data_IF_836268230711
#
_entry.id   IF_836268230711
#
_cell.length_a   1.000
_cell.length_b   1.000
_cell.length_c   1.000
_cell.angle_alpha   90.00
_cell.angle_beta   90.00
_cell.angle_gamma   90.00
#
_symmetry.space_group_name_H-M   'P 1'
#
loop_
_entity.id
_entity.type
_entity.pdbx_description
1 polymer ?
#
# COMPACT_ATOMS: atom_id res chain seq x y z
N UNK A 1 5.55 -18.46 -10.47
CA UNK A 1 5.65 -17.31 -9.91
C UNK A 1 6.69 -16.87 -9.36
N UNK A 2 7.45 -15.62 -9.39
CA UNK A 2 8.36 -15.17 -8.65
C UNK A 2 8.45 -14.86 -7.60
N UNK A 3 8.84 -15.10 -6.19
CA UNK A 3 8.70 -14.89 -4.93
C UNK A 3 8.72 -13.43 -4.31
N UNK A 4 9.49 -12.55 -5.29
CA UNK A 4 9.47 -11.52 -5.42
C UNK A 4 9.49 -10.42 -6.68
N UNK A 5 8.77 -9.58 -6.76
CA UNK A 5 8.51 -8.77 -7.90
C UNK A 5 9.12 -7.20 -7.11
N UNK A 6 9.98 -6.49 -8.64
CA UNK A 6 10.33 -5.41 -8.01
C UNK A 6 9.17 -4.65 -9.30
N UNK A 7 8.33 -3.13 -8.99
CA UNK A 7 7.73 -2.68 -9.86
C UNK A 7 8.33 -1.36 -10.01
N UNK A 8 8.56 -1.35 -11.29
CA UNK A 8 9.27 0.46 -11.78
C UNK A 8 8.83 0.30 -13.37
N UNK A 9 8.76 1.26 -13.79
CA UNK A 9 8.42 2.06 -15.33
C UNK A 9 7.86 0.47 -16.55
N UNK A 10 8.43 -0.35 -16.67
CA UNK A 10 7.34 -1.27 -16.87
C UNK A 10 5.78 -1.64 -16.59
N UNK A 11 5.86 -1.52 -15.80
CA UNK A 11 4.26 -1.68 -15.48
C UNK A 11 3.56 -0.50 -15.55
N UNK A 12 3.57 0.59 -15.87
CA UNK A 12 2.90 2.10 -16.59
C UNK A 12 1.88 1.34 -17.58
N UNK A 13 1.91 0.43 -18.27
CA UNK A 13 0.81 0.13 -19.12
C UNK A 13 -0.48 -0.77 -18.04
N UNK A 14 -0.15 -1.18 -16.81
CA UNK A 14 -1.52 -1.38 -15.56
C UNK A 14 -2.15 -0.18 -15.20
N UNK A 15 -1.65 0.79 -15.46
CA UNK A 15 -2.28 2.29 -14.98
C UNK A 15 -1.06 2.59 -13.51
N UNK A 16 0.15 2.21 -12.87
CA UNK A 16 0.81 2.08 -11.95
C UNK A 16 2.26 3.03 -13.01
N UNK A 17 1.69 4.71 -12.17
CA UNK A 17 2.66 5.62 -12.45
C UNK A 17 3.92 5.29 -11.28
N UNK A 18 5.23 5.79 -11.56
CA UNK A 18 6.31 5.92 -10.93
C UNK A 18 6.96 7.39 -11.15
N UNK A 19 7.96 7.72 -10.58
CA UNK A 19 8.42 8.99 -10.39
C UNK A 19 9.74 8.46 -11.21
N UNK A 20 9.80 9.45 -12.52
CA UNK A 20 11.05 9.36 -13.17
C UNK A 20 12.71 9.00 -11.87
N UNK A 21 13.27 7.57 -11.91
CA UNK A 21 14.54 7.97 -10.56
C UNK A 21 15.72 8.55 -11.65
N UNK A 22 16.27 9.36 -10.32
CA UNK A 22 17.58 10.06 -10.61
C UNK A 22 18.41 9.68 -9.84
N UNK A 23 19.89 9.40 -10.74
CA UNK A 23 20.73 8.64 -9.85
C UNK A 23 21.12 9.83 -8.88
N UNK A 24 21.79 9.11 -7.84
CA UNK A 24 22.45 9.96 -6.83
C UNK A 24 22.05 8.85 -5.35
N UNK A 25 23.11 9.77 -4.11
CA UNK A 25 23.58 8.88 -3.06
C UNK A 25 21.91 8.05 -2.48
N UNK A 26 21.51 8.99 -2.66
CA UNK A 26 19.63 8.80 -2.12
C UNK A 26 19.04 7.39 -2.20
N UNK A 27 19.18 7.65 -3.95
CA UNK A 27 19.03 6.48 -4.82
C UNK A 27 19.71 5.00 -4.83
N UNK A 28 20.78 5.64 -4.05
CA UNK A 28 22.09 4.27 -4.31
C UNK A 28 21.44 3.21 -2.62
N UNK A 29 21.12 3.79 -1.78
CA UNK A 29 20.45 3.98 0.01
C UNK A 29 19.16 2.61 -0.41
N UNK A 30 18.47 3.60 -1.05
CA UNK A 30 17.22 2.53 -1.42
C UNK A 30 17.17 1.61 -2.19
N UNK A 31 18.49 1.15 -3.18
CA UNK A 31 18.60 0.20 -3.93
C UNK A 31 19.25 -1.30 -2.98
N UNK A 32 20.16 -0.48 -2.39
CA UNK A 32 20.57 -1.27 -0.66
C UNK A 32 19.75 -2.20 0.24
N UNK A 33 19.07 -1.57 0.77
CA UNK A 33 17.82 -1.26 1.20
C UNK A 33 16.96 -2.10 0.69
N UNK A 34 16.51 -1.89 -0.92
CA UNK A 34 15.80 -3.11 -1.28
C UNK A 34 16.78 -4.13 -1.43
N UNK A 35 17.94 -4.72 -1.60
CA UNK A 35 18.60 -5.67 -1.47
C UNK A 35 18.46 -6.46 -0.50
N UNK A 36 18.62 -5.68 1.22
CA UNK A 36 18.89 -5.94 2.19
C UNK A 36 17.16 -6.69 2.78
N UNK A 37 15.75 -6.01 2.08
CA UNK A 37 14.88 -6.59 2.73
C UNK A 37 14.81 -7.89 1.75
N UNK A 38 15.02 -7.59 0.57
CA UNK A 38 15.08 -9.22 -0.17
C UNK A 38 15.81 -9.94 0.43
N UNK A 39 16.93 -10.12 0.79
CA UNK A 39 17.65 -11.36 1.30
C UNK A 39 16.64 -11.53 3.06
N UNK A 40 16.10 -10.57 3.29
CA UNK A 40 15.54 -10.96 4.83
C UNK A 40 13.86 -12.07 4.50
N UNK A 41 13.54 -11.40 2.93
CA UNK A 41 12.26 -11.86 3.08
C UNK A 41 11.74 -13.48 3.47
N UNK A 42 11.06 -13.85 3.84
CA UNK A 42 10.83 -15.19 3.67
C UNK A 42 9.58 -16.16 2.93
N UNK A 43 9.88 -15.94 1.92
CA UNK A 43 8.65 -16.40 0.95
C UNK A 43 8.04 -17.67 1.46
N UNK A 44 6.73 -17.69 1.28
CA UNK A 44 5.74 -19.10 0.92
C UNK A 44 4.87 -19.18 -0.19
N UNK A 45 3.96 -19.98 0.03
CA UNK A 45 3.21 -20.17 -1.09
C UNK A 45 2.01 -19.24 -0.68
N UNK A 46 1.89 -18.51 0.87
CA UNK A 46 0.75 -17.82 0.91
C UNK A 46 1.33 -16.58 1.38
N UNK A 47 2.85 -15.96 1.40
CA UNK A 47 3.57 -14.61 0.95
C UNK A 47 4.80 -14.17 0.17
N UNK A 48 4.11 -13.56 -0.64
CA UNK A 48 4.92 -13.23 -1.79
C UNK A 48 5.01 -11.88 -1.75
N UNK A 49 6.06 -10.99 -2.36
CA UNK A 49 6.77 -9.61 -1.65
C UNK A 49 6.60 -9.20 -3.13
N UNK A 50 5.79 -8.03 -3.39
CA UNK A 50 5.71 -6.80 -4.45
C UNK A 50 6.38 -5.20 -3.68
N UNK A 51 7.33 -5.09 -4.45
CA UNK A 51 8.42 -4.19 -4.69
C UNK A 51 8.13 -2.88 -5.25
N UNK A 52 7.49 -1.68 -4.80
CA UNK A 52 6.93 -0.55 -5.88
C UNK A 52 8.32 0.53 -5.30
N UNK A 53 8.73 0.97 -6.87
CA UNK A 53 9.93 2.06 -6.44
C UNK A 53 8.99 3.49 -7.07
N UNK A 54 9.32 4.48 -6.20
CA UNK A 54 8.64 5.72 -6.35
C UNK A 54 7.22 5.41 -6.64
N UNK A 55 6.38 4.51 -6.48
CA UNK A 55 5.00 4.83 -6.98
C UNK A 55 4.11 6.03 -6.65
N UNK A 56 3.32 6.23 -7.95
CA UNK A 56 2.14 7.57 -7.28
C UNK A 56 1.15 7.04 -6.46
N UNK A 57 0.85 7.61 -5.06
CA UNK A 57 0.10 6.97 -4.45
C UNK A 57 -0.68 8.40 -4.32
N UNK A 58 -2.09 8.46 -4.70
CA UNK A 58 -2.35 9.84 -4.92
C UNK A 58 -1.63 11.16 -5.45
N UNK A 59 -1.28 11.85 -4.59
CA UNK A 59 -0.77 12.94 -4.72
C UNK A 59 0.63 12.40 -3.95
N UNK A 60 1.49 11.56 -3.75
CA UNK A 60 2.58 11.62 -2.93
C UNK A 60 3.37 10.21 -4.05
N UNK A 61 4.28 10.66 -3.96
CA UNK A 61 5.63 9.85 -4.47
C UNK A 61 6.68 9.17 -3.48
N UNK A 62 6.25 7.92 -2.25
CA UNK A 62 6.77 7.09 -1.32
C UNK A 62 8.38 6.78 -2.44
N UNK A 63 9.12 6.77 -1.72
CA UNK A 63 10.36 6.27 -2.15
C UNK A 63 10.81 4.68 -2.28
N UNK A 64 10.32 4.24 -1.30
CA UNK A 64 9.84 2.43 -1.38
C UNK A 64 8.15 1.94 -0.74
N UNK A 65 7.24 0.86 -1.47
CA UNK A 65 6.54 0.21 -0.94
C UNK A 65 6.71 -1.08 -0.82
N UNK A 66 6.44 -1.68 0.31
CA UNK A 66 6.99 -2.97 0.38
C UNK A 66 6.00 -3.50 0.65
N UNK A 67 4.87 -4.55 -0.40
CA UNK A 67 3.76 -4.77 -0.44
C UNK A 67 3.76 -6.79 -0.36
N UNK A 68 3.61 -7.28 0.92
CA UNK A 68 3.22 -8.78 1.32
C UNK A 68 1.71 -8.67 0.65
N UNK A 69 1.75 -9.98 0.13
CA UNK A 69 0.22 -10.53 -0.50
C UNK A 69 0.64 -12.11 -0.42
N UNK A 70 -0.79 -12.91 -0.36
CA UNK A 70 -1.31 -13.82 -0.55
C UNK A 70 -1.57 -14.45 -1.93
N UNK A 71 -0.65 -14.98 -2.65
CA UNK A 71 -1.30 -15.11 -4.12
C UNK A 71 -2.29 -16.32 -4.39
N UNK A 72 -2.98 -17.08 -3.35
CA UNK A 72 -4.02 -17.85 -3.25
C UNK A 72 -5.42 -16.93 -3.25
N UNK A 73 -5.56 -16.16 -3.36
CA UNK A 73 -6.30 -15.08 -3.02
C UNK A 73 -6.76 -13.94 -4.53
N UNK A 74 -5.82 -14.12 -5.42
CA UNK A 74 -6.46 -13.79 -6.56
C UNK A 74 -6.21 -14.81 -7.77
N UNK A 75 -6.39 -16.43 -7.42
CA UNK A 75 -6.81 -17.21 -7.92
C UNK A 75 -8.45 -17.20 -8.52
N UNK A 76 -9.17 -16.22 -7.95
CA UNK A 76 -10.35 -15.67 -8.40
C UNK A 76 -10.50 -14.35 -9.37
N UNK A 77 -9.76 -13.95 -9.17
CA UNK A 77 -9.38 -12.65 -10.09
C UNK A 77 -10.36 -13.00 -11.00
N UNK A 78 -10.62 -11.84 -11.62
CA UNK A 78 -11.69 -11.52 -13.04
C UNK A 78 -11.51 -10.39 -13.99
N UNK A 79 -11.78 -10.70 -14.98
CA UNK A 79 -11.59 -9.48 -15.73
C UNK A 79 -12.10 -7.98 -15.60
N UNK A 80 -13.75 -8.30 -14.93
CA UNK A 80 -14.21 -7.30 -14.52
C UNK A 80 -12.97 -6.08 -13.81
N UNK A 81 -12.36 -6.29 -13.00
CA UNK A 81 -11.75 -5.90 -11.97
C UNK A 81 -10.15 -4.75 -13.14
N UNK A 82 -10.40 -5.02 -13.91
CA UNK A 82 -9.64 -4.00 -14.39
C UNK A 82 -10.67 -2.65 -15.15
N UNK A 83 -11.50 -2.71 -15.27
CA UNK A 83 -12.65 -1.87 -15.31
C UNK A 83 -12.71 -1.03 -14.38
N UNK A 84 -12.20 -0.96 -13.31
CA UNK A 84 -12.28 -0.36 -11.85
C UNK A 84 -11.74 1.23 -11.74
N UNK A 85 -12.31 1.79 -11.27
CA UNK A 85 -11.55 3.53 -11.15
C UNK A 85 -11.38 3.85 -9.29
N UNK A 86 -11.20 4.79 -9.62
CA UNK A 86 -10.91 5.05 -7.77
C UNK A 86 -12.67 5.65 -7.34
N UNK A 87 -13.68 5.60 -7.67
CA UNK A 87 -14.57 6.19 -7.48
C UNK A 87 -15.42 4.76 -6.69
N UNK A 88 -14.91 3.36 -7.91
CA UNK A 88 -15.40 1.85 -7.72
C UNK A 88 -14.50 1.73 -5.99
N UNK A 89 -13.55 2.24 -5.70
CA UNK A 89 -12.31 1.54 -4.63
C UNK A 89 -12.84 2.59 -3.52
N UNK A 90 -13.04 4.07 -3.75
CA UNK A 90 -13.79 4.27 -2.64
C UNK A 90 -14.88 3.63 -2.17
N UNK A 91 -15.97 3.36 -2.84
CA UNK A 91 -17.37 2.67 -2.59
C UNK A 91 -16.80 1.16 -1.61
N UNK A 92 -15.77 0.75 -2.43
CA UNK A 92 -15.60 -0.44 -1.39
C UNK A 92 -15.21 -0.15 -0.21
N UNK A 93 -14.15 0.62 0.23
CA UNK A 93 -13.41 0.56 1.09
C UNK A 93 -14.51 1.55 2.09
N UNK A 94 -15.73 2.44 1.42
CA UNK A 94 -16.50 2.77 2.51
C UNK A 94 -17.25 1.23 2.99
N UNK A 95 -17.77 0.28 1.80
CA UNK A 95 -18.31 -0.90 2.12
C UNK A 95 -17.47 -1.35 3.33
N UNK A 96 -16.67 -1.98 2.93
CA UNK A 96 -15.39 -2.65 3.93
C UNK A 96 -15.23 -2.51 5.40
N UNK A 97 -15.34 -0.57 6.12
CA UNK A 97 -15.54 -0.13 7.25
C UNK A 97 -17.08 -0.24 7.56
N UNK A 98 -18.05 -0.92 6.85
CA UNK A 98 -19.49 -1.08 7.47
C UNK A 98 -19.76 -1.98 7.64
N UNK A 99 -20.38 -2.98 8.51
CA UNK A 99 -20.78 -4.04 8.20
C UNK A 99 -22.05 -4.34 7.49
N UNK A 100 -22.68 -3.00 7.35
CA UNK A 100 -24.42 -3.26 6.63
C UNK A 100 -24.99 -2.06 6.42
N UNK A 101 -24.38 -1.45 4.77
CA UNK A 101 -24.45 -0.23 4.05
C UNK A 101 -25.27 -0.31 3.08
N UNK A 102 -26.68 0.98 2.73
CA UNK A 102 -27.38 0.95 1.95
C UNK A 102 -26.51 1.88 0.80
N UNK A 103 -27.66 1.85 -0.41
CA UNK A 103 -26.86 2.73 -1.26
C UNK A 103 -26.54 4.48 -0.94
N UNK A 104 -28.00 4.99 0.08
CA UNK A 104 -27.92 5.94 0.26
C UNK A 104 -27.03 6.52 1.51
N UNK A 105 -26.57 5.63 2.33
CA UNK A 105 -25.60 6.11 3.26
C UNK A 105 -24.14 6.07 2.12
N UNK A 106 -24.10 5.07 1.39
CA UNK A 106 -22.80 5.10 0.48
C UNK A 106 -22.67 6.90 0.09
N UNK A 107 -23.43 7.48 -0.61
CA UNK A 107 -24.05 8.72 -1.34
C UNK A 107 -23.47 9.83 0.07
N UNK A 108 -24.15 9.41 0.98
CA UNK A 108 -24.01 10.46 2.04
C UNK A 108 -22.60 10.52 2.89
N UNK A 109 -21.45 9.51 2.42
CA UNK A 109 -20.87 9.53 2.98
C UNK A 109 -19.43 9.98 2.45
N UNK A 110 -19.60 9.28 0.88
CA UNK A 110 -18.78 9.56 -0.27
C UNK A 110 -18.85 11.04 -0.87
N UNK A 111 -20.11 11.44 -1.26
CA UNK A 111 -20.31 12.93 -1.41
C UNK A 111 -20.70 12.92 -3.08
N UNK A 112 -21.10 11.09 -3.57
CA UNK A 112 -20.95 11.23 -5.03
C UNK A 112 -22.49 10.94 -5.47
N UNK A 113 -22.43 10.66 -6.55
CA UNK A 113 -24.36 11.21 -7.15
C UNK A 113 -24.97 9.62 -6.86
N UNK A 114 -26.47 9.83 -7.11
CA UNK A 114 -27.29 8.26 -6.83
C UNK A 114 -26.43 7.02 -8.26
N UNK A 115 -26.30 7.78 -9.69
CA UNK A 115 -25.53 7.02 -10.66
C UNK A 115 -24.91 6.69 -10.36
N UNK A 116 -23.34 7.42 -9.73
CA UNK A 116 -22.71 6.60 -10.00
C UNK A 116 -21.99 5.63 -9.16
N UNK A 117 -22.65 5.54 -7.53
CA UNK A 117 -22.87 4.73 -6.49
C UNK A 117 -23.40 3.52 -6.96
N UNK A 118 -24.83 3.42 -7.75
CA UNK A 118 -25.36 2.21 -8.77
C UNK A 118 -24.69 1.78 -9.93
N UNK A 119 -24.08 2.67 -10.68
CA UNK A 119 -22.56 2.23 -11.63
C UNK A 119 -21.51 1.24 -10.49
N UNK A 120 -21.05 1.35 -9.50
CA UNK A 120 -19.68 1.11 -9.10
C UNK A 120 -20.31 0.10 -8.15
N UNK A 121 -21.39 -0.22 -7.46
CA UNK A 121 -22.09 -1.07 -7.10
C UNK A 121 -22.06 -2.12 -8.54
N UNK A 122 -22.40 -2.25 -9.32
CA UNK A 122 -23.22 -2.74 -10.63
C UNK A 122 -21.34 -3.82 -11.05
N UNK A 123 -20.35 -2.70 -11.09
CA UNK A 123 -18.87 -3.41 -11.26
C UNK A 123 -18.56 -4.23 -10.39
N UNK A 124 -18.26 -3.73 -8.95
CA UNK A 124 -18.05 -4.09 -7.23
C UNK A 124 -18.89 -5.80 -7.46
N UNK A 125 -19.70 -5.60 -7.70
CA UNK A 125 -20.68 -6.97 -7.46
C UNK A 125 -20.01 -7.94 -9.01
N UNK A 126 -19.73 -7.34 -9.99
CA UNK A 126 -19.59 -8.10 -11.15
C UNK A 126 -17.78 -8.66 -10.84
N UNK A 127 -16.95 -7.76 -10.09
CA UNK A 127 -15.76 -8.33 -10.00
C UNK A 127 -15.44 -9.27 -8.56
N UNK A 128 -16.71 -9.16 -8.42
CA UNK A 128 -16.47 -10.82 -7.37
C UNK A 128 -16.43 -9.98 -5.62
N UNK A 129 -16.02 -8.19 -5.48
CA UNK A 129 -15.61 -8.10 -4.34
C UNK A 129 -16.95 -8.19 -3.32
N UNK A 130 -18.35 -7.67 -3.47
CA UNK A 130 -18.99 -7.39 -2.96
C UNK A 130 -20.26 -8.71 -3.37
N UNK A 131 -20.84 -8.88 -2.04
CA UNK A 131 -22.69 -9.40 -2.17
C UNK A 131 -23.71 -8.57 -1.81
N UNK A 132 -24.93 -9.24 -2.01
CA UNK A 132 -26.29 -8.42 -1.54
C UNK A 132 -26.52 -9.53 -0.26
N UNK A 133 -26.67 -8.82 0.49
CA UNK A 133 -27.18 -9.80 2.27
C UNK A 133 -28.59 -8.31 2.75
N UNK A 134 -29.49 -9.50 2.96
CA UNK A 134 -30.63 -8.56 3.59
C UNK A 134 -30.87 -7.00 2.92
N UNK A 135 -30.83 -7.24 1.98
CA UNK A 135 -31.17 -5.24 0.97
C UNK A 135 -29.77 -4.56 1.51
N UNK A 136 -28.91 -4.60 2.13
CA UNK A 136 -27.40 -4.04 1.78
C UNK A 136 -26.11 -4.68 1.63
N UNK A 137 -25.27 -4.17 1.72
CA UNK A 137 -23.80 -4.54 0.17
C UNK A 137 -23.10 -4.77 1.89
N UNK A 138 -22.20 -5.58 0.91
CA UNK A 138 -21.14 -6.50 1.84
C UNK A 138 -20.20 -6.74 1.48
N UNK A 139 -18.98 -6.78 1.82
CA UNK A 139 -17.97 -7.47 1.18
C UNK A 139 -17.79 -8.89 1.22
N UNK A 140 -17.67 -9.56 0.22
CA UNK A 140 -17.89 -10.70 -0.01
C UNK A 140 -17.31 -11.55 1.04
N UNK A 141 -16.04 -11.67 1.72
CA UNK A 141 -14.89 -12.15 2.39
C UNK A 141 -14.07 -11.31 2.79
N UNK A 142 -13.23 -11.49 3.53
CA UNK A 142 -11.68 -10.49 3.53
C UNK A 142 -10.57 -10.89 2.84
N UNK A 143 -10.75 -12.15 2.28
CA UNK A 143 -10.08 -12.89 1.24
C UNK A 143 -10.40 -12.04 0.18
N UNK A 144 -10.91 -11.35 -0.74
CA UNK A 144 -11.35 -10.61 -1.66
C UNK A 144 -9.80 -9.28 -1.74
N UNK A 145 -9.30 -9.13 -0.67
CA UNK A 145 -7.85 -8.40 -0.33
C UNK A 145 -6.79 -9.44 -0.46
N UNK A 146 -6.35 -10.19 -1.04
CA UNK A 146 -5.05 -10.74 -1.31
C UNK A 146 -3.84 -10.14 -0.85
N UNK A 147 -3.70 -8.58 -0.59
CA UNK A 147 -2.47 -8.08 -0.27
C UNK A 147 -2.97 -7.98 1.82
N UNK A 148 -1.58 -8.64 2.41
CA UNK A 148 -1.74 -8.69 3.73
C UNK A 148 -1.29 -7.39 4.34
N UNK A 149 -0.45 -6.89 4.14
CA UNK A 149 0.59 -5.78 4.17
C UNK A 149 1.16 -4.80 3.61
N UNK A 150 1.10 -3.31 3.59
CA UNK A 150 1.54 -2.05 3.10
C UNK A 150 2.98 -2.04 4.14
N UNK A 151 4.08 -2.06 3.23
CA UNK A 151 5.28 -1.21 4.45
C UNK A 151 5.53 0.25 3.49
N UNK A 152 5.25 1.14 3.95
CA UNK A 152 5.67 2.38 2.79
C UNK A 152 7.25 3.18 3.69
N UNK A 153 8.38 3.17 3.11
CA UNK A 153 9.46 3.56 3.52
C UNK A 153 10.15 5.26 2.33
N UNK A 154 10.50 6.42 3.56
CA UNK A 154 10.97 7.22 3.02
C UNK A 154 12.35 7.31 3.31
N UNK A 155 12.96 7.47 2.53
CA UNK A 155 14.64 7.76 2.52
C UNK A 155 15.20 9.11 2.42
N UNK A 156 15.84 9.19 3.66
CA UNK A 156 16.60 11.10 3.55
C UNK A 156 17.71 10.42 3.82
N UNK A 157 18.87 11.50 3.99
CA UNK A 157 19.78 12.15 4.23
C UNK A 157 20.29 12.89 5.30
N UNK A 158 19.85 13.90 4.82
CA UNK A 158 19.79 14.72 5.92
C UNK A 158 18.53 15.73 6.45
N UNK A 159 17.08 15.46 5.92
CA UNK A 159 16.00 16.66 6.28
C UNK A 159 14.71 15.77 6.85
N UNK A 160 15.31 15.27 8.13
CA UNK A 160 14.43 14.90 8.97
C UNK A 160 13.02 15.36 9.25
N UNK A 161 13.20 16.58 9.36
CA UNK A 161 11.74 17.40 9.36
C UNK A 161 10.58 16.91 8.22
N UNK A 162 11.46 16.78 7.00
CA UNK A 162 10.33 17.09 5.88
C UNK A 162 9.80 15.48 5.74
N UNK A 163 10.96 14.73 6.21
CA UNK A 163 10.74 13.21 5.94
C UNK A 163 9.33 12.36 6.97
N UNK A 164 9.46 12.97 8.21
CA UNK A 164 8.25 12.92 9.18
C UNK A 164 7.04 13.32 8.45
N UNK A 165 6.44 13.92 7.76
CA UNK A 165 5.44 14.72 7.15
C UNK A 165 5.06 14.00 6.29
N UNK A 166 6.22 13.46 5.06
CA UNK A 166 6.08 12.36 4.28
C UNK A 166 5.22 10.66 4.43
N UNK A 167 6.63 10.37 5.45
CA UNK A 167 6.21 9.19 6.22
C UNK A 167 4.78 9.55 7.09
N UNK A 168 4.08 10.46 7.72
CA UNK A 168 2.70 10.27 8.01
C UNK A 168 2.02 10.28 6.82
N UNK A 169 1.95 11.37 5.99
CA UNK A 169 1.18 10.95 4.97
C UNK A 169 0.96 9.58 4.60
N UNK A 170 2.22 8.40 4.17
CA UNK A 170 1.94 7.47 3.68
C UNK A 170 1.36 6.60 4.26
N UNK A 171 0.25 6.80 5.90
CA UNK A 171 0.34 6.00 6.86
C UNK A 171 -1.89 6.16 6.57
N UNK A 172 -1.59 7.02 5.32
CA UNK A 172 -3.15 7.12 4.44
C UNK A 172 -3.31 5.98 3.43
N UNK A 173 -1.88 5.08 3.72
CA UNK A 173 -2.38 3.96 2.45
C UNK A 173 -1.57 2.50 3.13
N UNK A 174 -0.38 2.70 3.88
CA UNK A 174 0.31 1.76 4.11
C UNK A 174 0.35 1.49 5.80
N UNK A 175 0.17 0.06 6.38
CA UNK A 175 -0.11 -0.51 7.43
C UNK A 175 0.81 -0.46 8.41
N UNK A 176 2.17 -0.18 7.96
CA UNK A 176 3.36 0.76 8.32
C UNK A 176 4.23 1.85 7.37
N UNK A 177 4.51 2.29 8.22
CA UNK A 177 4.83 3.87 7.52
C UNK A 177 6.41 3.50 8.55
N UNK A 178 7.48 3.84 7.13
CA UNK A 178 8.78 4.01 7.80
C UNK A 178 9.75 4.95 7.30
N UNK A 179 10.94 5.25 8.07
CA UNK A 179 11.60 6.54 7.97
C UNK A 179 13.46 5.37 7.89
N UNK A 180 13.76 5.68 6.74
CA UNK A 180 15.05 5.49 6.36
C UNK A 180 16.11 6.26 6.12
N UNK A 181 16.96 6.34 7.32
CA UNK A 181 18.25 7.51 7.44
C UNK A 181 19.58 6.84 7.87
N UNK A 182 20.65 7.30 6.89
CA UNK A 182 22.48 7.43 7.03
C UNK A 182 22.79 7.67 8.40
N UNK A 183 21.94 8.47 9.25
CA UNK A 183 22.55 9.60 10.14
C UNK A 183 22.61 8.73 11.60
N UNK A 184 22.86 7.73 11.81
CA UNK A 184 23.04 6.52 13.08
C UNK A 184 22.97 7.64 14.45
N UNK A 185 24.17 8.42 14.03
CA UNK A 185 24.67 9.00 15.44
C UNK A 185 24.08 10.13 15.75
N UNK A 186 23.02 10.88 15.02
CA UNK A 186 22.40 12.06 14.96
C UNK A 186 20.88 11.91 14.82
N UNK A 187 20.53 10.64 15.46
CA UNK A 187 19.29 10.23 15.76
C UNK A 187 19.12 10.31 17.43
N UNK A 188 18.89 11.60 17.68
CA UNK A 188 18.81 11.47 19.39
C UNK A 188 17.56 10.59 19.96
N UNK A 189 17.55 10.33 21.19
CA UNK A 189 16.12 10.08 22.09
C UNK A 189 15.04 11.09 21.51
N UNK A 190 15.49 12.10 21.45
CA UNK A 190 13.98 13.31 21.28
C UNK A 190 13.16 12.76 19.99
N UNK A 191 13.75 12.60 18.76
CA UNK A 191 13.38 12.70 17.51
C UNK A 191 12.97 11.16 17.73
N UNK A 192 13.74 10.30 17.79
CA UNK A 192 13.32 8.38 17.80
C UNK A 192 11.68 8.82 18.64
N UNK A 193 12.19 9.28 19.86
CA UNK A 193 10.28 9.63 20.74
C UNK A 193 9.14 10.23 20.25
N UNK A 194 9.51 11.25 19.14
CA UNK A 194 8.48 12.34 18.27
C UNK A 194 8.49 11.04 16.81
N UNK A 195 8.96 10.34 16.66
CA UNK A 195 8.84 9.65 15.59
C UNK A 195 7.73 8.08 16.04
N UNK A 196 7.94 7.93 16.57
CA UNK A 196 7.26 6.91 17.94
C UNK A 196 6.03 7.33 18.11
N UNK A 197 5.87 8.34 18.75
CA UNK A 197 4.30 9.35 19.01
C UNK A 197 3.56 9.02 17.98
N UNK A 198 3.81 9.15 16.76
CA UNK A 198 3.47 9.19 15.71
C UNK A 198 3.14 8.00 14.50
N UNK A 199 3.77 6.85 15.62
CA UNK A 199 3.17 5.63 14.82
C UNK A 199 4.66 5.26 13.90
N UNK A 200 5.56 6.08 13.68
CA UNK A 200 6.48 5.37 12.83
C UNK A 200 7.75 5.29 13.00
N UNK A 201 7.74 3.79 12.04
CA UNK A 201 9.09 3.11 12.61
C UNK A 201 10.22 3.81 11.90
N UNK A 202 11.63 3.52 12.09
CA UNK A 202 13.34 3.83 11.77
C UNK A 202 13.71 2.73 11.72
N UNK A 203 14.44 2.61 10.41
CA UNK A 203 15.88 2.15 10.21
C UNK A 203 16.75 3.00 9.94
N UNK A 204 18.28 2.66 10.50
CA UNK A 204 19.24 3.33 9.50
C UNK A 204 20.21 2.26 9.40
N UNK A 205 21.11 3.03 8.74
CA UNK A 205 22.64 2.15 8.42
C UNK A 205 23.34 1.69 9.69
N UNK A 206 23.78 0.58 9.67
CA UNK A 206 24.62 0.17 10.46
C UNK A 206 25.83 -0.85 10.33
N UNK A 207 27.02 -0.86 10.02
CA UNK A 207 28.18 -1.21 9.44
C UNK A 207 27.55 -1.08 7.88
N UNK A 208 27.71 -2.68 7.27
CA UNK A 208 27.61 -2.50 6.14
C UNK A 208 25.88 -3.08 6.18
N UNK A 209 24.89 -2.87 6.59
CA UNK A 209 23.57 -3.09 6.57
C UNK A 209 22.68 -2.09 7.24
N UNK A 210 21.62 -2.92 7.60
CA UNK A 210 20.73 -1.81 8.36
C UNK A 210 20.34 -2.64 9.36
N UNK A 211 19.97 -1.97 10.53
CA UNK A 211 19.21 -2.06 11.89
C UNK A 211 17.59 -1.41 11.89
N UNK A 212 16.76 -2.06 12.02
CA UNK A 212 15.69 -1.21 12.77
C UNK A 212 16.04 -0.58 14.39
N UNK A 213 15.85 0.47 14.66
CA UNK A 213 15.58 1.04 15.43
C UNK A 213 14.48 1.15 16.38
N UNK A 214 13.35 1.00 15.93
CA UNK A 214 12.23 1.49 16.43
C UNK A 214 11.01 0.82 15.60
N UNK A 215 10.39 0.00 15.52
CA UNK A 215 8.83 -0.49 15.38
C UNK A 215 8.12 0.36 14.87
N UNK A 216 7.03 0.69 13.96
CA UNK A 216 6.11 1.59 13.57
C UNK A 216 4.74 0.78 14.02
N UNK A 217 3.66 1.72 14.21
CA UNK A 217 2.35 0.97 15.08
C UNK A 217 1.69 0.42 13.94
N UNK A 218 1.54 -0.75 13.75
CA UNK A 218 0.97 -1.46 12.57
C UNK A 218 -1.16 -1.24 12.71
N UNK A 219 -1.16 -1.17 11.25
CA UNK A 219 -2.84 -1.32 10.87
C UNK A 219 -2.83 -2.10 10.07
N UNK A 220 -4.20 -2.61 9.91
CA UNK A 220 -4.64 -3.41 9.30
C UNK A 220 -5.62 -3.07 7.95
N UNK A 221 -5.58 -4.13 7.26
CA UNK A 221 -6.07 -3.91 5.68
C UNK A 221 -7.18 -4.16 5.80
N UNK A 222 -7.96 -3.60 4.55
CA UNK A 222 -7.98 -2.06 4.17
C UNK A 222 -7.75 -0.96 4.94
N UNK A 223 -6.30 -0.53 4.70
CA UNK A 223 -6.48 1.05 5.33
C UNK A 223 -6.98 2.30 4.96
N UNK A 224 -7.16 2.15 3.33
CA UNK A 224 -8.07 3.34 2.41
C UNK A 224 -8.10 2.36 1.14
N UNK A 225 -9.03 3.35 0.80
CA UNK A 225 -9.57 2.93 -0.47
C UNK A 225 -7.77 3.18 -1.90
N UNK A 226 -6.71 3.89 -1.43
CA UNK A 226 -5.19 3.57 -2.00
C UNK A 226 -4.51 2.50 -1.40
N UNK A 227 -5.10 1.76 -0.75
CA UNK A 227 -4.63 0.27 0.05
C UNK A 227 -4.89 -0.75 -0.90
N UNK A 228 -6.43 -0.62 -0.91
CA UNK A 228 -7.27 -1.29 -2.03
C UNK A 228 -6.59 -1.55 -3.57
N UNK A 229 -6.30 -0.04 -4.33
CA UNK A 229 -5.34 -0.21 -5.40
C UNK A 229 -3.94 -0.89 -5.58
N UNK A 230 -3.66 -0.80 -4.38
CA UNK A 230 -1.91 -1.89 -4.27
C UNK A 230 -2.24 -3.24 -4.33
N UNK A 231 -3.38 -3.71 -3.66
CA UNK A 231 -4.08 -4.79 -4.30
C UNK A 231 -4.50 -5.07 -5.61
N UNK A 232 -5.27 -4.49 -6.03
CA UNK A 232 -5.61 -4.19 -7.55
C UNK A 232 -4.29 -4.07 -8.32
N UNK A 233 -2.78 -3.34 -7.91
CA UNK A 233 -1.84 -3.44 -8.76
C UNK A 233 -1.26 -4.99 -9.06
N UNK A 234 -1.05 -5.18 -7.37
CA UNK A 234 -1.07 -6.93 -7.52
C UNK A 234 -1.25 -7.60 -8.10
N UNK A 235 -2.79 -8.14 -7.71
CA UNK A 235 -3.55 -8.71 -9.11
C UNK A 235 -3.67 -8.75 -10.56
N UNK A 236 -3.27 -7.12 -10.78
CA UNK A 236 -3.25 -7.01 -12.46
C UNK A 236 -1.86 -7.83 -12.86
N UNK A 237 -0.42 -7.65 -11.82
CA UNK A 237 0.89 -7.94 -12.63
C UNK A 237 0.75 -9.05 -12.65
N UNK A 238 0.13 -10.11 -11.42
CA UNK A 238 -0.17 -11.47 -11.39
C UNK A 238 -0.71 -12.41 -12.16
N UNK A 239 -1.69 -11.88 -12.61
CA UNK A 239 -2.52 -12.14 -13.53
C UNK A 239 -2.46 -12.29 -15.23
N UNK A 240 -1.28 -10.54 -15.37
CA UNK A 240 -1.36 -10.99 -16.82
C UNK A 240 0.33 -11.49 -17.06
#
# INVERSE_FOLDING_TARGET
MNDIIEVYDEYRHLGIKTRKITKGIEFDLVREFIDFRKDKFKASDKSKLAIFIEPMVNNSYPDIVFVNYNPECFTNWNASRMELTVIDYKVLYCISCMTHISSNDIIGYIGITNKEVSQSIKKLYASGFIIEKNKSWQVKHKKVFGVMKIESVEVKMNKLGEVLHQALTNRSFATESYILSNLSDKLDDRKLKRFNQFGIGVYTTYGQGFKKLQKPIEGTIPVSFSSILFNEWVGSIIMN
#
